data_IF_749858810148
#
_entry.id   IF_749858810148
#
_cell.length_a   1.000
_cell.length_b   1.000
_cell.length_c   1.000
_cell.angle_alpha   90.00
_cell.angle_beta   90.00
_cell.angle_gamma   90.00
#
_symmetry.space_group_name_H-M   'P 1'
#
loop_
_entity.id
_entity.type
_entity.pdbx_description
1 polymer ?
#
# COMPACT_ATOMS: atom_id res chain seq x y z
N UNK A 1 4.25 -18.34 -10.62
CA UNK A 1 4.41 -18.65 -12.19
C UNK A 1 4.62 -16.82 -13.04
N UNK A 2 6.37 -17.07 -12.68
CA UNK A 2 6.89 -15.88 -13.16
C UNK A 2 7.08 -15.42 -14.52
N UNK A 3 6.63 -14.67 -15.33
CA UNK A 3 6.62 -14.45 -16.48
C UNK A 3 7.14 -13.17 -16.96
N UNK A 4 8.79 -13.73 -16.78
CA UNK A 4 9.99 -12.98 -17.17
C UNK A 4 9.91 -12.84 -18.70
N UNK A 5 10.02 -11.64 -19.54
CA UNK A 5 10.89 -11.80 -20.51
C UNK A 5 11.91 -11.70 -20.78
N UNK A 6 12.90 -12.74 -21.48
CA UNK A 6 14.22 -13.28 -22.00
C UNK A 6 14.58 -12.16 -23.09
N UNK A 7 15.39 -10.93 -23.07
CA UNK A 7 15.09 -9.97 -24.21
C UNK A 7 16.78 -9.95 -24.65
N UNK A 8 17.11 -10.06 -25.70
CA UNK A 8 18.33 -10.02 -26.54
C UNK A 8 18.91 -8.72 -26.67
N UNK A 9 20.25 -8.39 -26.25
CA UNK A 9 20.42 -7.05 -25.95
C UNK A 9 22.03 -6.64 -26.77
N UNK A 10 22.49 -7.94 -27.67
CA UNK A 10 23.68 -7.34 -28.45
C UNK A 10 23.87 -6.45 -29.71
N UNK A 11 24.56 -6.02 -29.91
CA UNK A 11 25.03 -5.09 -31.05
C UNK A 11 24.03 -5.32 -32.47
N UNK A 12 24.20 -6.84 -32.28
CA UNK A 12 24.00 -7.74 -33.57
C UNK A 12 22.45 -8.26 -33.76
N UNK A 13 21.86 -7.50 -32.62
CA UNK A 13 20.42 -7.81 -32.77
C UNK A 13 20.11 -7.45 -33.88
N UNK A 14 19.01 -8.45 -35.02
CA UNK A 14 18.40 -7.73 -36.66
C UNK A 14 17.36 -6.99 -36.09
N UNK A 15 16.35 -7.03 -34.88
CA UNK A 15 15.59 -6.36 -34.74
C UNK A 15 15.58 -4.94 -33.72
N UNK A 16 17.06 -4.28 -33.04
CA UNK A 16 17.19 -3.25 -32.95
C UNK A 16 17.64 -3.41 -31.21
N UNK A 17 18.03 -2.83 -30.49
CA UNK A 17 18.06 -2.86 -28.90
C UNK A 17 17.73 -1.71 -27.70
N UNK A 18 17.04 -1.15 -28.83
CA UNK A 18 16.15 0.13 -28.27
C UNK A 18 15.09 -0.28 -27.66
N UNK A 19 14.24 1.21 -27.02
CA UNK A 19 12.92 0.87 -26.63
C UNK A 19 12.03 0.46 -27.74
N UNK A 20 12.27 0.93 -29.16
CA UNK A 20 11.59 0.71 -30.29
C UNK A 20 11.37 -0.30 -30.67
N UNK A 21 12.44 -0.91 -30.47
CA UNK A 21 12.73 -2.68 -30.66
C UNK A 21 11.69 -4.10 -31.16
N UNK A 22 11.14 -4.54 -31.56
CA UNK A 22 10.36 -5.61 -31.42
C UNK A 22 10.10 -6.42 -30.18
N UNK A 23 11.80 -6.36 -29.51
CA UNK A 23 11.56 -7.08 -28.12
C UNK A 23 11.39 -6.31 -27.38
N UNK A 24 11.64 -4.92 -26.98
CA UNK A 24 11.49 -4.17 -26.16
C UNK A 24 9.29 -3.87 -26.31
N UNK A 25 8.81 -3.95 -27.85
CA UNK A 25 7.21 -3.49 -27.65
C UNK A 25 6.55 -4.82 -27.25
N UNK A 26 7.40 -6.18 -27.30
CA UNK A 26 6.51 -7.12 -26.73
C UNK A 26 7.16 -7.34 -25.11
N UNK A 27 8.24 -7.60 -24.84
CA UNK A 27 8.02 -6.72 -22.98
C UNK A 27 6.65 -5.98 -22.39
N UNK A 28 7.01 -5.14 -23.26
CA UNK A 28 5.55 -3.64 -23.09
C UNK A 28 4.69 -4.39 -22.47
N UNK A 29 4.13 -5.15 -23.85
CA UNK A 29 2.91 -5.48 -24.04
C UNK A 29 2.53 -6.73 -23.13
N UNK A 30 3.47 -7.76 -22.79
CA UNK A 30 3.79 -8.47 -21.74
C UNK A 30 3.11 -7.63 -20.08
N UNK A 31 4.22 -6.67 -19.77
CA UNK A 31 3.70 -5.91 -18.47
C UNK A 31 2.27 -5.07 -18.09
N UNK A 32 1.87 -4.78 -19.56
CA UNK A 32 0.51 -3.89 -19.65
C UNK A 32 -0.28 -5.16 -19.47
N UNK A 33 -0.28 -6.33 -19.93
CA UNK A 33 -1.85 -7.09 -19.77
C UNK A 33 -1.61 -8.28 -18.73
N UNK A 34 -0.19 -8.18 -17.41
CA UNK A 34 0.06 -8.96 -16.44
C UNK A 34 -0.17 -8.65 -15.64
N UNK A 35 -0.98 -9.46 -14.49
CA UNK A 35 -2.13 -9.50 -13.35
C UNK A 35 -1.14 -10.08 -12.21
N UNK A 36 0.19 -10.71 -12.89
CA UNK A 36 1.32 -11.14 -12.03
C UNK A 36 1.60 -10.10 -10.73
N UNK A 37 1.84 -10.22 -9.53
CA UNK A 37 1.97 -9.25 -8.21
C UNK A 37 3.58 -8.95 -8.98
N UNK A 38 4.40 -9.41 -9.21
CA UNK A 38 5.62 -8.91 -9.20
C UNK A 38 5.77 -8.94 -10.90
N UNK A 39 6.74 -7.76 -11.72
CA UNK A 39 6.86 -7.56 -12.53
C UNK A 39 8.49 -7.61 -12.53
N UNK A 40 9.26 -8.77 -13.00
CA UNK A 40 10.40 -8.67 -12.86
C UNK A 40 11.17 -8.71 -14.80
N UNK A 41 12.00 -7.60 -14.78
CA UNK A 41 12.27 -8.13 -16.34
C UNK A 41 13.98 -8.32 -15.92
N UNK A 42 14.31 -9.45 -17.16
CA UNK A 42 15.86 -10.10 -17.33
C UNK A 42 16.04 -10.11 -18.51
N UNK A 43 17.30 -9.02 -18.91
CA UNK A 43 18.28 -8.93 -20.15
C UNK A 43 19.59 -8.78 -19.56
N UNK A 44 20.42 -9.64 -21.16
CA UNK A 44 21.89 -9.66 -21.10
C UNK A 44 22.28 -8.56 -19.91
N UNK A 45 22.41 -6.87 -20.89
CA UNK A 45 23.24 -5.81 -20.46
C UNK A 45 22.38 -4.99 -19.73
N UNK A 46 23.79 -4.42 -18.85
CA UNK A 46 23.34 -3.97 -17.57
C UNK A 46 22.74 -2.47 -18.42
N UNK A 47 21.86 -1.85 -17.43
CA UNK A 47 21.18 -1.15 -17.43
C UNK A 47 21.74 0.53 -16.90
N UNK A 48 22.18 0.34 -15.52
CA UNK A 48 22.95 1.28 -14.97
C UNK A 48 23.81 0.59 -14.13
N UNK A 49 25.28 0.64 -14.04
CA UNK A 49 26.36 0.53 -13.24
C UNK A 49 27.48 1.52 -13.44
N UNK A 50 28.31 1.25 -12.17
CA UNK A 50 29.48 1.88 -12.27
C UNK A 50 30.32 1.49 -13.35
N UNK A 51 31.04 2.13 -14.04
CA UNK A 51 32.12 1.62 -15.01
C UNK A 51 33.35 2.40 -15.39
N UNK A 52 34.21 1.46 -16.49
CA UNK A 52 35.74 2.96 -16.92
C UNK A 52 35.03 3.40 -18.01
N UNK A 53 35.62 4.96 -17.95
CA UNK A 53 34.72 5.64 -18.91
C UNK A 53 34.36 5.64 -20.63
N UNK A 54 35.34 4.72 -21.32
CA UNK A 54 35.10 4.24 -22.87
C UNK A 54 33.96 3.66 -23.31
N UNK A 55 33.33 2.97 -22.45
CA UNK A 55 32.15 1.87 -22.95
C UNK A 55 30.95 2.42 -22.79
N UNK A 56 29.80 3.94 -23.29
CA UNK A 56 28.69 4.39 -22.74
C UNK A 56 27.57 3.89 -24.22
N UNK A 57 28.21 3.59 -25.46
CA UNK A 57 26.90 4.39 -26.17
C UNK A 57 25.70 3.00 -26.37
N UNK A 58 26.27 1.94 -26.62
CA UNK A 58 25.47 1.09 -26.27
C UNK A 58 24.61 0.56 -25.21
N UNK A 59 24.85 1.25 -24.07
CA UNK A 59 23.95 0.92 -22.50
C UNK A 59 23.23 1.83 -22.69
N UNK A 60 22.93 2.94 -23.36
CA UNK A 60 21.98 4.25 -23.13
C UNK A 60 21.04 3.29 -24.29
N UNK A 61 21.08 2.57 -25.41
CA UNK A 61 20.48 1.74 -26.32
C UNK A 61 18.89 1.28 -24.92
N UNK A 62 19.80 0.17 -24.66
CA UNK A 62 19.10 -0.56 -23.26
C UNK A 62 18.37 -0.04 -22.33
N UNK A 63 18.10 1.32 -22.01
CA UNK A 63 17.44 1.91 -20.74
C UNK A 63 16.17 2.30 -21.25
N UNK A 64 15.40 1.33 -21.47
CA UNK A 64 13.87 1.37 -21.48
C UNK A 64 13.78 1.74 -20.32
N UNK A 65 12.10 2.49 -20.64
CA UNK A 65 11.24 2.97 -19.64
C UNK A 65 10.92 1.71 -18.97
N UNK A 66 11.56 1.35 -18.09
CA UNK A 66 10.81 -0.07 -17.55
C UNK A 66 10.08 0.23 -16.29
N UNK A 67 10.11 1.06 -15.34
CA UNK A 67 9.37 1.28 -14.12
C UNK A 67 8.01 2.28 -15.28
N UNK A 68 7.72 3.06 -16.49
CA UNK A 68 6.64 3.29 -16.91
C UNK A 68 5.69 2.66 -17.42
N UNK A 69 6.79 1.17 -17.63
CA UNK A 69 6.18 -0.01 -18.45
C UNK A 69 5.63 -0.53 -17.48
N UNK A 70 5.59 -0.07 -16.04
CA UNK A 70 5.27 -1.19 -14.86
C UNK A 70 6.38 -2.37 -14.40
N UNK A 71 7.28 -2.46 -14.77
CA UNK A 71 8.45 -2.83 -13.79
C UNK A 71 8.90 -2.69 -12.72
N UNK A 72 8.49 -4.16 -11.53
CA UNK A 72 9.36 -3.67 -10.46
C UNK A 72 11.01 -3.65 -10.06
N UNK A 73 11.32 -4.31 -11.01
CA UNK A 73 13.09 -4.19 -11.01
C UNK A 73 13.91 -4.86 -12.25
N UNK A 74 15.00 -4.73 -12.20
CA UNK A 74 15.23 -5.12 -13.80
C UNK A 74 16.77 -6.01 -13.34
N UNK A 75 16.92 -7.08 -13.91
CA UNK A 75 17.82 -7.88 -13.54
C UNK A 75 18.84 -8.30 -14.62
N UNK A 76 19.99 -8.52 -14.74
CA UNK A 76 21.30 -8.07 -15.86
C UNK A 76 22.56 -9.02 -14.98
N UNK A 77 23.19 -9.14 -16.60
CA UNK A 77 24.26 -9.94 -16.00
C UNK A 77 25.78 -9.04 -17.26
N UNK A 78 25.98 -9.41 -18.00
CA UNK A 78 27.22 -9.23 -18.93
C UNK A 78 28.66 -8.69 -17.80
N UNK A 79 28.73 -7.89 -17.38
CA UNK A 79 30.12 -7.48 -16.54
C UNK A 79 29.99 -8.54 -15.25
N UNK A 80 31.20 -9.03 -14.77
CA UNK A 80 31.80 -10.09 -13.90
C UNK A 80 31.96 -9.50 -12.80
N UNK A 81 31.04 -8.74 -12.50
CA UNK A 81 30.96 -7.97 -11.23
C UNK A 81 29.51 -8.03 -10.35
N UNK A 82 29.13 -8.20 -9.13
CA UNK A 82 27.78 -7.72 -9.03
C UNK A 82 27.90 -6.56 -8.11
N UNK A 83 26.54 -5.81 -9.10
CA UNK A 83 25.93 -4.32 -8.17
C UNK A 83 24.57 -4.27 -8.91
N UNK A 84 24.45 -3.73 -7.49
CA UNK A 84 23.15 -2.51 -7.00
C UNK A 84 23.13 -1.75 -6.76
N UNK A 85 21.74 -0.99 -8.30
CA UNK A 85 21.77 0.52 -8.30
C UNK A 85 20.30 0.79 -7.88
N UNK A 86 20.24 1.71 -7.51
CA UNK A 86 18.92 2.27 -7.23
C UNK A 86 18.23 3.60 -7.78
N UNK A 87 18.21 4.24 -8.87
CA UNK A 87 17.87 4.88 -9.35
C UNK A 87 16.36 5.81 -9.48
N UNK A 88 16.18 6.84 -8.90
CA UNK A 88 14.52 7.09 -8.71
C UNK A 88 14.07 5.88 -7.91
N UNK A 89 12.82 5.73 -8.17
CA UNK A 89 12.12 4.71 -7.74
C UNK A 89 12.41 3.25 -8.14
N UNK A 90 13.28 3.38 -9.39
CA UNK A 90 13.32 1.11 -9.69
C UNK A 90 14.85 1.05 -8.97
N UNK A 91 14.81 -0.10 -8.98
CA UNK A 91 16.24 -0.93 -8.60
C UNK A 91 16.81 -1.78 -9.74
N UNK A 92 18.25 -1.81 -10.14
CA UNK A 92 18.64 -2.71 -10.89
C UNK A 92 19.56 -3.49 -10.60
N UNK A 93 19.66 -4.93 -10.74
CA UNK A 93 20.95 -5.75 -9.98
C UNK A 93 21.58 -6.18 -11.63
N UNK A 94 22.95 -6.00 -11.36
CA UNK A 94 23.54 -6.71 -12.11
C UNK A 94 24.61 -8.13 -11.27
N UNK A 95 24.65 -8.79 -12.06
CA UNK A 95 24.96 -9.81 -11.49
C UNK A 95 25.71 -10.98 -12.66
N UNK A 96 26.97 -10.85 -13.42
CA UNK A 96 27.92 -11.52 -13.89
C UNK A 96 28.62 -12.77 -13.00
N UNK A 97 28.76 -12.71 -11.55
CA UNK A 97 29.71 -13.17 -10.95
C UNK A 97 29.14 -14.96 -10.71
N UNK A 98 28.47 -15.90 -11.99
CA UNK A 98 27.88 -16.59 -12.68
C UNK A 98 28.97 -17.74 -12.71
N UNK A 99 30.15 -17.95 -13.03
CA UNK A 99 31.47 -18.29 -13.26
C UNK A 99 32.65 -18.10 -14.29
N UNK A 100 32.42 -16.68 -15.36
CA UNK A 100 32.78 -16.09 -15.75
C UNK A 100 34.27 -15.75 -15.52
N UNK A 101 35.39 -15.89 -16.09
CA UNK A 101 36.42 -15.44 -15.54
C UNK A 101 36.41 -13.60 -15.09
N UNK A 102 36.68 -13.51 -14.25
CA UNK A 102 36.80 -11.92 -13.62
C UNK A 102 37.17 -10.78 -14.79
N UNK A 103 36.18 -9.73 -14.72
CA UNK A 103 36.73 -8.73 -15.85
C UNK A 103 37.69 -8.00 -15.58
N UNK A 104 38.83 -8.06 -15.93
CA UNK A 104 40.15 -7.33 -15.74
C UNK A 104 39.50 -5.66 -15.86
N UNK A 105 38.55 -5.25 -15.97
CA UNK A 105 37.71 -3.75 -16.09
C UNK A 105 37.15 -3.71 -14.69
N UNK A 106 37.57 -4.66 -14.17
CA UNK A 106 37.01 -4.46 -12.18
C UNK A 106 38.30 -4.30 -11.50
N UNK A 107 38.79 -2.95 -11.50
CA UNK A 107 40.21 -2.83 -11.28
C UNK A 107 39.88 -1.04 -10.65
N UNK A 108 39.55 -1.03 -9.05
CA UNK A 108 39.28 0.34 -8.65
C UNK A 108 40.12 1.05 -8.50
N UNK A 109 41.47 0.45 -8.73
CA UNK A 109 42.50 0.95 -8.69
C UNK A 109 43.04 1.65 -10.46
N UNK A 110 42.49 1.58 -11.28
CA UNK A 110 42.71 2.68 -12.50
C UNK A 110 41.76 3.58 -12.21
N UNK A 111 42.73 4.71 -12.59
CA UNK A 111 42.42 6.26 -12.46
C UNK A 111 41.09 6.41 -13.27
N UNK A 112 40.81 5.65 -14.24
CA UNK A 112 39.20 5.85 -14.64
C UNK A 112 38.15 5.09 -14.32
N UNK A 113 38.11 4.62 -13.25
CA UNK A 113 36.60 3.75 -13.10
C UNK A 113 35.72 4.84 -12.15
N UNK A 114 34.34 4.67 -12.54
CA UNK A 114 33.36 5.97 -12.30
C UNK A 114 32.62 5.15 -11.48
N UNK A 115 32.98 5.67 -10.13
CA UNK A 115 31.52 4.98 -9.50
C UNK A 115 30.29 6.01 -9.38
N UNK A 116 29.06 5.40 -9.72
CA UNK A 116 28.35 6.39 -9.89
C UNK A 116 27.15 6.56 -8.48
N UNK A 117 26.80 7.48 -7.67
CA UNK A 117 26.16 7.89 -6.76
C UNK A 117 24.81 7.00 -6.36
N UNK A 118 24.13 6.33 -7.81
CA UNK A 118 23.27 5.68 -7.68
C UNK A 118 23.71 4.01 -7.04
N UNK A 119 24.69 3.73 -6.84
CA UNK A 119 25.35 2.33 -6.54
C UNK A 119 25.13 2.57 -4.90
N UNK A 120 24.25 1.08 -4.96
CA UNK A 120 24.29 0.86 -3.30
C UNK A 120 25.53 0.02 -2.81
N UNK A 121 25.38 -1.37 -3.59
CA UNK A 121 26.78 -2.13 -3.44
C UNK A 121 27.50 -2.47 -5.11
N UNK A 122 28.60 -2.35 -4.66
CA UNK A 122 29.74 -3.14 -5.94
C UNK A 122 30.54 -4.57 -5.30
N UNK A 123 30.69 -5.25 -5.89
CA UNK A 123 31.40 -6.44 -5.28
C UNK A 123 32.14 -7.27 -6.45
N UNK A 124 33.39 -7.67 -6.11
CA UNK A 124 34.09 -8.39 -7.38
C UNK A 124 34.94 -9.61 -6.63
N UNK A 125 34.69 -9.71 -5.16
CA UNK A 125 36.03 -10.71 -4.61
C UNK A 125 36.08 -12.04 -5.33
N UNK A 126 34.37 -12.51 -5.11
CA UNK A 126 34.41 -13.68 -5.24
C UNK A 126 33.27 -14.07 -6.45
N UNK A 127 33.00 -15.28 -6.71
CA UNK A 127 32.20 -15.62 -7.57
C UNK A 127 30.50 -16.42 -6.94
N UNK A 128 29.38 -16.16 -7.31
CA UNK A 128 28.13 -16.38 -6.82
C UNK A 128 27.05 -16.39 -7.51
N UNK A 129 25.86 -16.10 -6.91
CA UNK A 129 24.63 -16.35 -7.49
C UNK A 129 23.76 -15.57 -6.93
N UNK A 130 22.99 -15.42 -7.36
CA UNK A 130 21.62 -14.45 -6.69
C UNK A 130 20.70 -15.81 -6.16
N UNK A 131 20.03 -15.80 -5.12
CA UNK A 131 18.85 -16.30 -4.78
C UNK A 131 17.79 -15.48 -4.39
N UNK A 132 16.60 -15.67 -5.42
CA UNK A 132 15.53 -14.80 -4.96
C UNK A 132 14.31 -15.64 -4.09
N UNK A 133 14.29 -15.03 -3.02
CA UNK A 133 12.52 -16.02 -2.41
C UNK A 133 12.03 -15.17 -2.69
N UNK A 134 10.24 -15.41 -2.99
CA UNK A 134 9.18 -15.17 -2.95
C UNK A 134 8.08 -15.23 -1.69
N UNK A 135 7.62 -13.98 -1.48
CA UNK A 135 6.77 -14.48 -0.58
C UNK A 135 5.41 -13.43 -0.59
N UNK A 136 4.55 -13.93 0.05
CA UNK A 136 3.40 -12.88 0.09
C UNK A 136 3.41 -11.45 -0.36
N UNK A 137 4.41 -10.80 0.57
CA UNK A 137 4.89 -9.13 0.45
C UNK A 137 5.71 -9.12 -0.19
N UNK A 138 6.79 -9.85 -0.58
CA UNK A 138 8.39 -9.08 -0.82
C UNK A 138 8.93 -10.33 -1.50
N UNK A 139 9.29 -9.41 -2.97
CA UNK A 139 10.82 -10.27 -3.00
C UNK A 139 11.99 -9.92 -2.11
N UNK A 140 12.51 -11.41 -1.98
CA UNK A 140 14.16 -11.03 -1.13
C UNK A 140 15.26 -11.64 -2.26
N UNK A 141 15.67 -10.35 -2.62
CA UNK A 141 17.29 -10.96 -3.16
C UNK A 141 18.35 -10.95 -2.30
N UNK A 142 19.36 -12.46 -2.80
CA UNK A 142 20.34 -12.48 -2.03
C UNK A 142 21.47 -12.27 -2.82
N UNK A 143 22.78 -12.32 -2.92
CA UNK A 143 23.68 -12.30 -3.62
C UNK A 143 24.74 -13.02 -2.42
N UNK A 144 25.22 -14.62 -2.95
CA UNK A 144 26.05 -15.51 -2.00
C UNK A 144 26.86 -16.21 -2.88
N UNK A 145 27.87 -15.81 -2.54
CA UNK A 145 29.64 -16.42 -2.65
C UNK A 145 29.15 -17.65 -2.81
N UNK A 146 29.83 -18.41 -3.57
CA UNK A 146 30.53 -19.72 -4.08
C UNK A 146 30.81 -20.17 -2.48
N UNK A 147 31.46 -19.78 -1.68
CA UNK A 147 31.94 -20.18 0.22
C UNK A 147 30.51 -19.52 1.08
N UNK A 148 29.51 -19.54 0.69
CA UNK A 148 28.41 -19.42 1.31
C UNK A 148 28.50 -18.31 2.10
N UNK A 149 28.91 -16.70 1.54
CA UNK A 149 28.96 -15.51 2.42
C UNK A 149 27.72 -14.90 1.57
N UNK A 150 26.61 -14.46 2.40
CA UNK A 150 25.78 -13.30 2.09
C UNK A 150 26.80 -12.43 2.08
N UNK A 151 26.52 -11.57 0.48
CA UNK A 151 27.38 -10.22 0.78
C UNK A 151 26.41 -9.00 0.39
N UNK A 152 24.72 -9.35 0.07
CA UNK A 152 23.83 -8.02 -0.21
C UNK A 152 22.53 -8.78 -0.11
N UNK A 153 21.73 -7.91 0.24
CA UNK A 153 20.30 -8.61 0.80
C UNK A 153 19.76 -7.32 0.56
N UNK A 154 18.48 -7.74 -0.71
CA UNK A 154 17.27 -6.71 -0.88
C UNK A 154 16.31 -7.10 -0.93
N UNK A 155 15.32 -6.42 -0.40
CA UNK A 155 13.60 -6.60 -0.26
C UNK A 155 12.85 -5.66 -1.15
N UNK A 156 12.37 -6.14 -1.80
CA UNK A 156 11.79 -5.33 -2.14
C UNK A 156 9.89 -5.39 -2.15
N UNK A 157 9.63 -4.59 -1.58
CA UNK A 157 7.93 -4.17 -1.13
C UNK A 157 6.69 -4.15 -2.48
N UNK A 158 6.00 -5.02 -2.07
CA UNK A 158 4.49 -4.35 -2.74
C UNK A 158 3.44 -3.49 -1.48
N UNK A 159 3.23 -2.23 -2.44
CA UNK A 159 1.83 -1.72 -1.21
C UNK A 159 0.53 -2.59 -0.77
N UNK A 160 0.71 -2.59 0.57
CA UNK A 160 -0.50 -3.83 0.92
C UNK A 160 -1.73 -2.97 1.13
N UNK A 161 -2.15 -2.94 0.44
CA UNK A 161 -3.80 -2.39 0.11
C UNK A 161 -5.24 -3.02 0.55
N UNK A 162 -6.06 -2.54 1.04
CA UNK A 162 -7.53 -3.27 1.08
C UNK A 162 -8.39 -2.20 0.73
N UNK A 163 -9.35 -2.63 0.27
CA UNK A 163 -10.90 -1.93 0.14
C UNK A 163 -11.98 -1.74 0.90
N UNK A 164 -12.55 -0.69 1.31
CA UNK A 164 -13.37 -0.59 2.59
C UNK A 164 -14.51 0.39 1.92
N UNK A 165 -15.30 0.18 1.95
CA UNK A 165 -16.76 1.24 1.61
C UNK A 165 -17.55 1.46 3.32
N UNK A 166 -17.61 2.53 3.74
CA UNK A 166 -17.96 3.30 4.68
C UNK A 166 -18.44 4.70 4.07
N UNK A 167 -20.03 4.14 4.35
CA UNK A 167 -20.77 5.15 4.29
C UNK A 167 -21.07 6.24 5.77
N UNK A 168 -20.89 8.00 6.31
CA UNK A 168 -21.28 8.51 6.79
C UNK A 168 -22.04 9.28 6.75
N UNK A 169 -23.14 8.96 7.57
CA UNK A 169 -24.74 9.06 7.97
C UNK A 169 -25.15 10.39 7.54
N UNK A 170 -24.38 11.57 8.28
CA UNK A 170 -24.63 13.13 7.60
C UNK A 170 -23.88 13.63 6.20
N UNK A 171 -23.09 13.03 5.50
CA UNK A 171 -23.08 13.26 4.28
C UNK A 171 -23.70 12.39 3.22
N UNK A 172 -24.07 11.18 3.51
CA UNK A 172 -24.81 10.35 2.64
C UNK A 172 -25.93 11.09 2.01
N UNK A 173 -26.29 11.05 0.68
CA UNK A 173 -27.13 11.81 0.21
C UNK A 173 -28.68 10.65 -0.18
N UNK A 174 -29.40 9.97 0.15
CA UNK A 174 -30.74 8.65 -0.33
C UNK A 174 -30.84 9.23 -1.35
N UNK A 175 -30.99 10.02 -1.90
CA UNK A 175 -32.29 10.56 -2.80
C UNK A 175 -31.57 10.38 -3.86
N UNK A 176 -29.46 10.59 -4.06
CA UNK A 176 -29.28 10.41 -5.28
C UNK A 176 -28.25 8.95 -5.13
N UNK A 177 -28.46 8.30 -4.00
CA UNK A 177 -27.22 7.08 -3.15
C UNK A 177 -26.23 7.33 -3.79
N UNK A 178 -25.56 8.55 -3.50
CA UNK A 178 -24.13 8.85 -2.96
C UNK A 178 -23.52 10.13 -2.04
N UNK A 179 -22.60 9.95 -1.72
CA UNK A 179 -21.77 10.60 -0.09
C UNK A 179 -20.93 11.39 -0.67
N UNK A 180 -21.16 12.76 -0.54
CA UNK A 180 -20.17 13.30 0.14
C UNK A 180 -18.63 13.42 0.18
N UNK A 181 -17.63 13.37 -0.95
CA UNK A 181 -16.25 12.81 -0.59
C UNK A 181 -15.72 13.48 0.36
N UNK A 182 -14.85 12.42 1.52
CA UNK A 182 -13.85 13.01 2.39
C UNK A 182 -13.35 12.05 3.36
N UNK A 183 -11.71 12.46 3.79
CA UNK A 183 -11.43 11.75 4.61
C UNK A 183 -11.46 10.99 5.27
N UNK A 184 -11.41 9.36 5.51
CA UNK A 184 -11.77 8.29 6.40
C UNK A 184 -10.27 7.87 6.25
N UNK A 185 -9.77 7.28 8.24
CA UNK A 185 -9.00 6.40 8.44
C UNK A 185 -9.84 5.25 9.09
N UNK A 186 -8.57 3.92 8.70
CA UNK A 186 -9.08 2.67 8.91
C UNK A 186 -7.53 2.32 9.06
N UNK A 187 -7.99 1.68 10.37
CA UNK A 187 -6.85 1.09 11.40
C UNK A 187 -7.31 -0.56 11.40
N UNK A 188 -5.54 -1.28 11.35
CA UNK A 188 -5.86 -2.70 11.74
C UNK A 188 -5.91 -2.93 13.29
N UNK A 189 -6.92 -3.88 13.83
CA UNK A 189 -6.15 -3.72 15.55
C UNK A 189 -6.24 -5.55 15.34
N UNK A 190 -5.53 -5.25 16.84
CA UNK A 190 -5.43 -7.28 16.80
C UNK A 190 -6.56 -7.75 16.45
N UNK A 191 -6.81 -8.79 16.43
CA UNK A 191 -8.28 -10.03 16.66
C UNK A 191 -8.38 -10.39 18.39
N UNK A 192 -7.13 -10.27 19.28
CA UNK A 192 -7.32 -10.52 20.40
C UNK A 192 -6.82 -9.43 21.11
N UNK A 193 -7.81 -9.49 22.73
CA UNK A 193 -7.75 -8.35 23.64
C UNK A 193 -5.88 -8.20 23.67
N UNK A 194 -5.27 -6.65 23.84
CA UNK A 194 -5.88 -5.57 24.10
C UNK A 194 -6.83 -5.15 22.86
N UNK A 195 -6.40 -5.84 21.69
CA UNK A 195 -7.06 -5.21 20.38
C UNK A 195 -6.24 -3.98 19.88
N UNK A 196 -4.98 -3.84 20.40
CA UNK A 196 -4.09 -2.85 19.69
C UNK A 196 -4.06 -2.66 18.45
N UNK A 197 -3.91 -1.49 18.51
CA UNK A 197 -3.69 -0.90 16.69
C UNK A 197 -2.63 -1.43 16.51
N UNK A 198 -2.39 -2.21 15.12
CA UNK A 198 -0.97 -2.45 15.09
C UNK A 198 -0.54 -1.76 13.52
N UNK A 199 -1.62 -1.15 12.59
CA UNK A 199 -1.10 -0.31 11.55
C UNK A 199 -2.65 0.72 11.27
N UNK A 200 -2.31 1.62 10.54
CA UNK A 200 -3.77 2.55 10.27
C UNK A 200 -3.30 3.46 8.40
N UNK A 201 -4.23 3.73 8.26
CA UNK A 201 -4.08 4.38 6.84
C UNK A 201 -5.37 5.22 6.31
N UNK A 202 -5.03 6.15 5.97
CA UNK A 202 -6.46 7.13 5.40
C UNK A 202 -6.55 6.90 3.99
N UNK A 203 -7.60 7.66 3.59
CA UNK A 203 -7.83 8.04 1.95
C UNK A 203 -8.96 8.89 1.94
N UNK A 204 -9.04 9.57 0.80
CA UNK A 204 -10.15 9.96 0.34
C UNK A 204 -11.74 8.87 -0.17
N UNK A 205 -12.69 9.22 0.22
CA UNK A 205 -13.65 8.14 -0.24
C UNK A 205 -14.21 8.54 -1.73
N UNK A 206 -14.42 7.98 -2.31
CA UNK A 206 -15.35 8.34 -4.00
C UNK A 206 -16.68 8.27 -3.20
N UNK A 207 -17.58 8.48 -4.06
CA UNK A 207 -19.11 9.13 -4.44
C UNK A 207 -19.88 7.82 -3.55
N UNK A 208 -19.04 6.65 -3.79
CA UNK A 208 -19.88 5.40 -3.25
C UNK A 208 -19.58 5.10 -1.87
N UNK A 209 -18.59 5.90 -1.28
CA UNK A 209 -18.47 5.55 0.33
C UNK A 209 -17.19 4.38 0.19
N UNK A 210 -16.46 4.40 -1.32
CA UNK A 210 -14.91 3.37 -1.20
C UNK A 210 -13.91 4.01 -1.09
N UNK A 211 -13.13 3.39 -0.12
CA UNK A 211 -11.83 4.01 0.13
C UNK A 211 -10.44 2.84 -0.45
N UNK A 212 -9.42 3.20 -0.68
CA UNK A 212 -8.59 2.43 -0.99
C UNK A 212 -7.16 2.95 0.25
N UNK A 213 -6.76 1.92 0.93
CA UNK A 213 -5.95 2.12 2.06
C UNK A 213 -4.54 1.20 2.12
N UNK A 214 -3.77 1.80 1.82
CA UNK A 214 -2.26 1.13 1.96
C UNK A 214 -1.26 1.33 3.51
N UNK A 215 -1.40 -0.29 3.85
CA UNK A 215 -0.64 0.01 5.16
C UNK A 215 0.46 -0.63 4.94
N UNK A 216 1.41 -0.33 6.13
CA UNK A 216 3.19 -0.69 6.34
C UNK A 216 3.05 -1.73 7.06
N UNK A 217 2.63 -2.25 7.93
CA UNK A 217 2.80 -2.90 9.17
C UNK A 217 2.15 -4.10 9.33
N UNK A 218 0.78 -4.05 8.08
CA UNK A 218 0.26 -5.12 8.14
C UNK A 218 0.87 -6.68 7.94
N UNK A 219 0.46 -7.54 8.46
CA UNK A 219 0.99 -9.32 7.79
C UNK A 219 -0.07 -9.67 7.04
N UNK A 220 -0.34 -10.51 6.01
CA UNK A 220 -0.64 -11.24 5.32
C UNK A 220 -1.62 -12.68 6.66
N UNK A 221 -2.11 -13.11 5.91
CA UNK A 221 -3.01 -14.24 6.65
C UNK A 221 -3.09 -13.49 8.25
N UNK A 222 -2.37 -13.06 8.63
CA UNK A 222 -2.93 -12.37 10.22
C UNK A 222 -4.40 -11.75 10.85
N UNK A 223 -5.19 -12.31 11.63
CA UNK A 223 -6.54 -11.54 11.41
C UNK A 223 -6.21 -10.38 12.09
N UNK A 224 -7.21 -9.27 11.73
CA UNK A 224 -7.39 -7.77 12.20
C UNK A 224 -9.06 -7.01 12.24
N UNK A 225 -9.16 -7.04 13.29
CA UNK A 225 -10.73 -6.30 13.05
C UNK A 225 -10.24 -4.73 12.29
N UNK A 226 -10.81 -4.41 11.34
CA UNK A 226 -11.00 -3.26 10.55
C UNK A 226 -11.65 -2.24 11.66
N UNK A 227 -11.05 -0.79 12.35
CA UNK A 227 -12.21 -0.44 12.84
C UNK A 227 -12.01 1.66 11.64
N UNK A 228 -13.52 1.82 11.49
CA UNK A 228 -13.59 3.40 10.71
C UNK A 228 -13.71 4.31 11.47
N UNK A 229 -12.92 5.25 11.43
CA UNK A 229 -12.80 6.38 12.17
C UNK A 229 -13.02 7.75 10.89
N UNK A 230 -13.93 8.58 11.41
CA UNK A 230 -13.92 9.46 10.42
C UNK A 230 -14.34 10.76 11.06
N UNK A 231 -14.05 12.17 10.87
CA UNK A 231 -13.62 13.37 11.91
C UNK A 231 -14.78 13.69 12.66
N UNK A 232 -15.85 13.17 12.12
CA UNK A 232 -17.55 13.48 13.08
C UNK A 232 -18.54 12.42 13.13
N UNK A 233 -18.13 10.91 12.97
CA UNK A 233 -18.62 10.07 13.34
C UNK A 233 -18.26 8.71 14.54
N UNK A 234 -18.76 8.30 15.12
CA UNK A 234 -18.98 7.35 15.57
C UNK A 234 -17.40 6.43 15.43
N UNK A 235 -16.35 5.88 15.69
CA UNK A 235 -15.91 4.90 15.51
C UNK A 235 -16.44 3.57 15.15
N UNK A 236 -16.14 2.95 14.14
CA UNK A 236 -16.91 1.68 13.95
C UNK A 236 -16.40 0.22 13.57
N UNK A 237 -16.48 -1.16 14.15
CA UNK A 237 -15.48 -2.10 14.25
C UNK A 237 -15.92 -2.89 13.21
N UNK A 238 -15.70 -3.66 12.31
CA UNK A 238 -15.93 -4.81 11.63
C UNK A 238 -16.52 -5.81 12.86
N UNK A 239 -17.67 -6.32 12.18
CA UNK A 239 -18.29 -7.58 12.86
C UNK A 239 -16.94 -8.55 13.54
N UNK A 240 -16.41 -9.14 12.37
CA UNK A 240 -15.35 -10.45 12.80
C UNK A 240 -13.64 -9.68 12.07
N UNK A 241 -13.11 -10.35 12.70
CA UNK A 241 -11.61 -10.46 12.70
C UNK A 241 -11.73 -11.01 11.35
N UNK A 242 -10.94 -10.60 10.33
CA UNK A 242 -10.12 -11.03 9.03
C UNK A 242 -8.88 -10.83 8.43
N UNK A 243 -8.05 -12.22 8.01
CA UNK A 243 -7.40 -12.64 7.26
C UNK A 243 -7.07 -10.91 6.31
N UNK A 244 -5.86 -10.51 6.64
CA UNK A 244 -5.22 -9.91 5.88
C UNK A 244 -4.76 -10.29 4.33
N UNK A 245 -5.51 -9.79 3.28
CA UNK A 245 -5.00 -9.86 1.82
C UNK A 245 -5.10 -8.99 1.37
N UNK A 246 -4.41 -8.78 0.16
CA UNK A 246 -4.60 -7.79 -0.88
C UNK A 246 -5.85 -7.48 -1.74
N UNK A 247 -6.53 -8.45 -1.46
CA UNK A 247 -7.72 -8.54 -2.11
C UNK A 247 -8.96 -8.07 -1.59
N UNK A 248 -8.48 -7.92 0.04
CA UNK A 248 -9.38 -7.52 0.96
C UNK A 248 -10.52 -6.64 0.76
N UNK A 249 -11.94 -7.00 1.01
CA UNK A 249 -12.84 -6.04 0.33
C UNK A 249 -13.56 -6.20 1.71
N UNK A 250 -14.44 -4.54 2.30
CA UNK A 250 -14.68 -5.00 3.09
C UNK A 250 -16.18 -3.55 3.16
N UNK A 251 -17.42 -4.29 3.02
CA UNK A 251 -18.43 -3.09 2.71
C UNK A 251 -19.15 -3.29 4.41
N UNK A 252 -18.72 -1.66 4.71
CA UNK A 252 -20.13 -2.12 5.95
C UNK A 252 -21.60 -1.44 5.44
N UNK A 253 -21.95 -1.30 4.62
CA UNK A 253 -23.00 -0.32 3.92
C UNK A 253 -24.37 -1.36 3.59
N UNK A 254 -24.25 -2.65 3.62
CA UNK A 254 -24.55 -3.82 3.05
C UNK A 254 -25.58 -4.75 4.07
N UNK A 255 -25.32 -4.67 5.37
CA UNK A 255 -25.96 -4.89 6.56
C UNK A 255 -25.35 -4.02 7.60
N UNK A 256 -25.91 -4.30 8.87
CA UNK A 256 -26.20 -3.32 9.87
C UNK A 256 -25.06 -4.30 10.96
N UNK A 257 -25.11 -6.00 10.76
CA UNK A 257 -24.42 -7.07 11.25
C UNK A 257 -22.86 -7.00 10.81
N UNK A 258 -22.72 -5.58 9.60
CA UNK A 258 -21.17 -6.18 9.42
C UNK A 258 -20.48 -4.80 10.16
N UNK A 259 -20.84 -4.71 11.20
CA UNK A 259 -20.67 -3.62 12.28
C UNK A 259 -20.51 -4.44 13.45
N UNK A 260 -19.72 -4.68 14.53
CA UNK A 260 -20.10 -4.68 15.82
C UNK A 260 -20.63 -3.97 16.48
N UNK A 261 -21.33 -5.23 17.07
CA UNK A 261 -23.15 -4.82 17.95
C UNK A 261 -24.13 -4.21 17.03
N UNK A 262 -24.01 -4.57 15.71
CA UNK A 262 -24.99 -3.84 15.03
C UNK A 262 -25.13 -2.13 14.91
N UNK A 263 -23.65 -1.67 15.48
CA UNK A 263 -23.74 -0.41 15.49
C UNK A 263 -23.68 0.78 14.03
N UNK A 264 -25.11 0.76 13.55
CA UNK A 264 -24.92 1.25 12.65
C UNK A 264 -26.45 1.71 12.17
N UNK A 265 -26.59 3.00 11.62
CA UNK A 265 -27.87 3.44 10.96
C UNK A 265 -28.66 3.10 9.69
N UNK A 266 -29.81 2.94 9.54
CA UNK A 266 -30.11 2.98 8.66
C UNK A 266 -30.94 4.11 7.43
N UNK A 267 -29.95 4.28 5.95
CA UNK A 267 -30.82 5.37 5.79
C UNK A 267 -31.28 4.74 3.98
N UNK A 268 -32.37 5.17 4.26
CA UNK A 268 -33.00 3.86 2.85
C UNK A 268 -32.69 2.78 3.07
N UNK A 269 -32.22 2.38 1.38
CA UNK A 269 -31.79 1.28 1.64
C UNK A 269 -29.97 1.04 2.00
N UNK A 270 -29.46 1.62 2.78
CA UNK A 270 -27.92 1.87 2.58
C UNK A 270 -27.74 1.65 4.41
N UNK A 271 -26.80 1.15 4.92
CA UNK A 271 -26.52 1.55 6.66
C UNK A 271 -25.15 1.94 5.96
N UNK A 272 -25.54 3.27 7.08
CA UNK A 272 -24.30 4.47 7.50
C UNK A 272 -23.38 3.73 9.09
N UNK A 273 -22.38 4.77 9.22
CA UNK A 273 -22.01 4.81 10.47
C UNK A 273 -22.74 6.47 10.73
N UNK A 274 -22.81 6.11 12.06
CA UNK A 274 -23.63 7.43 13.05
C UNK A 274 -22.75 8.71 12.79
N UNK A 275 -23.27 9.31 12.60
CA UNK A 275 -22.20 11.15 12.56
C UNK A 275 -22.65 11.57 13.87
N UNK A 276 -22.01 12.29 14.38
CA UNK A 276 -22.20 13.36 15.63
C UNK A 276 -21.52 13.13 16.81
N UNK A 277 -20.30 12.18 16.94
CA UNK A 277 -19.21 12.17 17.93
C UNK A 277 -18.27 13.45 17.16
N UNK A 278 -18.46 14.48 17.76
CA UNK A 278 -17.60 15.25 17.40
C UNK A 278 -16.49 15.60 18.20
N UNK A 279 -16.72 15.44 19.67
CA UNK A 279 -15.28 15.25 20.19
C UNK A 279 -14.47 14.17 20.33
N UNK A 280 -15.21 13.21 19.39
CA UNK A 280 -13.69 11.62 19.48
C UNK A 280 -13.94 11.17 20.48
N UNK A 281 -14.46 10.81 21.48
CA UNK A 281 -14.44 10.08 22.63
C UNK A 281 -14.87 8.66 22.57
N UNK A 282 -15.96 8.62 21.66
CA UNK A 282 -16.63 7.22 21.43
C UNK A 282 -17.87 7.27 21.83
N UNK A 283 -18.58 8.35 22.35
CA UNK A 283 -20.11 8.52 23.05
C UNK A 283 -20.68 9.72 22.01
N UNK A 284 -21.70 9.71 21.37
CA UNK A 284 -22.60 10.53 21.13
C UNK A 284 -23.33 11.00 22.06
N UNK A 285 -23.17 12.06 22.79
CA UNK A 285 -24.09 13.15 23.86
C UNK A 285 -24.19 14.31 24.10
N UNK A 286 -24.91 14.82 24.67
CA UNK A 286 -24.56 16.46 25.46
C UNK A 286 -23.71 17.18 24.49
N UNK A 287 -22.49 16.60 25.34
CA UNK A 287 -21.31 17.49 25.14
C UNK A 287 -20.91 17.97 23.22
N UNK A 288 -21.12 16.98 22.47
CA UNK A 288 -21.07 17.13 20.92
C UNK A 288 -22.35 17.86 20.33
N UNK A 289 -23.26 17.94 20.94
CA UNK A 289 -24.72 18.67 20.82
C UNK A 289 -24.49 19.60 21.16
N UNK A 290 -23.72 19.99 22.22
CA UNK A 290 -23.56 21.53 23.13
C UNK A 290 -22.65 22.50 21.96
N UNK A 291 -21.55 21.51 21.39
CA UNK A 291 -20.22 21.93 20.58
C UNK A 291 -20.89 22.29 19.54
N UNK A 292 -22.17 21.12 18.74
CA UNK A 292 -22.61 22.01 17.66
C UNK A 292 -23.80 22.92 17.58
N UNK A 293 -24.20 23.06 18.84
CA UNK A 293 -25.15 24.43 18.44
C UNK A 293 -24.45 25.65 19.11
N UNK A 294 -23.41 25.45 20.06
CA UNK A 294 -22.67 26.52 19.74
C UNK A 294 -22.13 27.08 18.61
N UNK A 295 -21.29 26.62 17.72
CA UNK A 295 -20.69 26.56 16.41
C UNK A 295 -21.88 27.01 15.31
N UNK A 296 -22.86 26.88 15.66
CA UNK A 296 -24.78 26.94 14.77
C UNK A 296 -24.92 28.58 15.35
N UNK A 297 -25.03 28.66 16.67
CA UNK A 297 -25.08 29.78 16.94
C UNK A 297 -24.07 31.28 16.80
N UNK A 298 -22.84 30.83 16.30
CA UNK A 298 -22.25 31.62 15.86
C UNK A 298 -21.74 31.25 14.34
N UNK A 299 -22.58 30.88 13.70
CA UNK A 299 -22.60 31.00 12.31
C UNK A 299 -21.04 30.69 11.27
N UNK A 300 -20.27 29.07 12.49
CA UNK A 300 -19.18 28.51 11.73
C UNK A 300 -19.33 27.81 10.12
N UNK A 301 -18.46 28.12 9.69
CA UNK A 301 -18.19 27.78 8.31
C UNK A 301 -17.32 27.04 8.11
N UNK A 302 -17.01 26.46 7.18
CA UNK A 302 -15.97 25.50 6.18
C UNK A 302 -16.09 24.08 7.11
N UNK A 303 -14.76 23.14 7.15
CA UNK A 303 -14.72 22.19 7.15
C UNK A 303 -14.00 21.90 8.70
N UNK A 304 -15.39 21.96 9.74
CA UNK A 304 -14.93 21.95 10.75
C UNK A 304 -15.72 20.77 11.85
N UNK A 305 -15.69 20.49 12.63
CA UNK A 305 -16.02 19.01 13.05
C UNK A 305 -17.64 18.96 13.03
N UNK A 306 -18.05 20.09 13.51
CA UNK A 306 -19.43 20.13 14.09
C UNK A 306 -20.06 20.29 12.68
N UNK A 307 -20.12 20.13 11.53
CA UNK A 307 -20.35 20.10 10.06
C UNK A 307 -20.69 18.86 9.58
N UNK A 308 -21.80 18.22 10.33
CA UNK A 308 -21.46 16.76 10.17
C UNK A 308 -22.42 16.44 8.76
N UNK A 309 -22.96 17.67 8.26
CA UNK A 309 -23.99 16.63 7.11
C UNK A 309 -22.79 17.49 5.79
N UNK A 310 -21.82 17.97 5.92
CA UNK A 310 -20.68 18.05 4.92
C UNK A 310 -20.85 19.08 3.97
N UNK A 311 -21.82 20.05 4.11
CA UNK A 311 -22.59 21.34 3.46
C UNK A 311 -21.50 22.77 3.47
N UNK A 312 -20.86 22.53 4.59
CA UNK A 312 -19.75 23.34 5.22
C UNK A 312 -20.60 24.67 6.14
N UNK A 313 -21.74 24.67 6.58
CA UNK A 313 -22.42 25.64 7.21
C UNK A 313 -22.93 24.63 8.72
N UNK A 314 -22.45 25.31 9.59
CA UNK A 314 -23.03 24.34 10.97
C UNK A 314 -24.19 25.11 11.40
N UNK A 315 -25.61 24.40 11.03
CA UNK A 315 -26.52 24.76 11.33
C UNK A 315 -27.83 23.59 11.71
N UNK A 316 -29.49 24.06 12.28
CA UNK A 316 -29.62 23.07 12.77
C UNK A 316 -29.93 21.73 12.09
N UNK A 317 -29.67 21.72 10.89
CA UNK A 317 -29.15 21.03 9.88
C UNK A 317 -28.18 19.33 10.60
N UNK A 318 -27.48 20.04 11.08
CA UNK A 318 -26.34 19.21 11.90
C UNK A 318 -26.62 18.60 12.86
N UNK A 319 -27.14 19.96 13.88
CA UNK A 319 -27.39 19.83 15.22
C UNK A 319 -28.95 18.94 15.23
N UNK A 320 -29.47 18.85 14.41
CA UNK A 320 -31.13 17.49 14.18
C UNK A 320 -29.99 16.30 14.47
N UNK A 321 -29.10 15.73 13.23
CA UNK A 321 -28.46 14.55 12.78
C UNK A 321 -27.53 14.29 14.39
N UNK A 322 -27.02 15.09 15.35
CA UNK A 322 -26.50 14.86 16.16
C UNK A 322 -26.99 14.70 17.50
N UNK A 323 -28.49 15.31 17.52
CA UNK A 323 -29.49 15.08 18.78
C UNK A 323 -30.23 13.67 18.55
N UNK A 324 -30.62 13.45 17.48
CA UNK A 324 -31.19 12.15 17.13
C UNK A 324 -30.41 10.97 17.50
N UNK A 325 -29.37 11.00 17.21
CA UNK A 325 -28.60 10.24 17.53
C UNK A 325 -27.67 9.92 18.95
N UNK A 326 -27.97 10.76 19.71
CA UNK A 326 -27.66 11.23 21.49
C UNK A 326 -29.20 10.49 21.99
N UNK A 327 -30.66 10.46 21.04
CA UNK A 327 -31.43 10.22 22.00
C UNK A 327 -30.90 8.86 22.06
N UNK A 328 -30.74 7.89 20.47
CA UNK A 328 -30.36 6.72 20.63
C UNK A 328 -29.23 6.20 21.47
N UNK A 329 -28.59 6.94 22.26
CA UNK A 329 -27.41 6.60 23.46
C UNK A 329 -26.26 6.11 22.07
N UNK A 330 -25.78 6.45 21.07
CA UNK A 330 -25.05 6.17 20.14
C UNK A 330 -23.39 6.05 21.22
N UNK A 331 -22.84 4.79 21.01
CA UNK A 331 -21.45 4.55 21.35
C UNK A 331 -20.82 4.07 20.51
N UNK A 332 -19.42 3.95 20.52
CA UNK A 332 -18.57 2.63 20.19
C UNK A 332 -18.68 1.42 20.37
N UNK A 333 -19.42 0.37 19.46
CA UNK A 333 -19.49 -0.99 19.90
C UNK A 333 -17.88 -1.72 19.52
N UNK A 334 -17.40 -2.29 20.20
CA UNK A 334 -16.22 -3.20 20.06
C UNK A 334 -15.99 -4.48 20.58
N UNK A 335 -15.20 -5.30 20.74
CA UNK A 335 -15.10 -6.73 21.00
C UNK A 335 -14.66 -6.32 22.62
N UNK A 336 -15.06 -7.57 24.25
CA UNK A 336 -14.91 -7.03 25.27
C UNK A 336 -13.54 -7.81 25.62
N UNK A 337 -12.57 -7.04 26.25
CA UNK A 337 -10.95 -7.23 26.30
C UNK A 337 -11.21 -8.77 28.30
N UNK A 338 -12.41 -8.53 28.40
CA UNK A 338 -12.43 -9.59 29.33
C UNK A 338 -12.30 -11.11 28.79
N UNK A 339 -11.52 -11.68 28.98
CA UNK A 339 -11.31 -13.42 29.04
C UNK A 339 -11.68 -13.76 30.20
N UNK A 340 -12.75 -14.26 30.53
CA UNK A 340 -13.79 -14.53 31.73
C UNK A 340 -13.37 -15.83 31.84
N UNK A 341 -12.35 -15.30 33.93
CA UNK A 341 -12.52 -16.50 34.54
C UNK A 341 -13.83 -17.20 34.30
N UNK A 342 -13.76 -18.47 34.58
CA UNK A 342 -14.93 -19.35 34.79
C UNK A 342 -15.18 -19.16 35.66
N UNK A 343 -16.10 -18.44 36.47
CA UNK A 343 -16.42 -18.74 38.26
C UNK A 343 -17.64 -20.15 38.27
N UNK A 344 -17.01 -20.90 38.25
CA UNK A 344 -17.70 -22.43 38.49
C UNK A 344 -17.92 -22.03 39.92
N UNK A 345 -18.89 -21.51 40.81
CA UNK A 345 -19.53 -21.59 41.78
C UNK A 345 -20.93 -23.28 42.07
N UNK A 346 -20.42 -24.12 43.23
CA UNK A 346 -21.50 -24.81 43.52
C UNK A 346 -22.72 -24.47 44.26
#
# INVERSE_FOLDING_TARGET
MDRGGYTDTTVWEPDGIDSSSVQAHWAKSILDTSTAKWHVIYQHKPVYFSYIATSLDIFKKVRWPFKRWGADIVLTGDFHWYERVRKGNMTYITNGLGGGKFDPLFDDTLTNFVYIPESKILYNDALGAQLVEEYKDSLVFKFITVNNQLKDRYVLLQPKTIRVKSLIEGSYKPAIGKMVPDTVSVYLRRSNSPFTIIDSAKALTDSLGYGLYNFSRAKYDSLYYLTVSHRNSIETWSKFSMPFDDDLQYDFTTDSAKAFGNNMTKKENMWCIYSGDTMKDGVIDGTDLGQANNDASNYFTGYVRSDVNGDRIVDASDVMIISNNVFKYVTTMKPSSFTGGILINP
#
